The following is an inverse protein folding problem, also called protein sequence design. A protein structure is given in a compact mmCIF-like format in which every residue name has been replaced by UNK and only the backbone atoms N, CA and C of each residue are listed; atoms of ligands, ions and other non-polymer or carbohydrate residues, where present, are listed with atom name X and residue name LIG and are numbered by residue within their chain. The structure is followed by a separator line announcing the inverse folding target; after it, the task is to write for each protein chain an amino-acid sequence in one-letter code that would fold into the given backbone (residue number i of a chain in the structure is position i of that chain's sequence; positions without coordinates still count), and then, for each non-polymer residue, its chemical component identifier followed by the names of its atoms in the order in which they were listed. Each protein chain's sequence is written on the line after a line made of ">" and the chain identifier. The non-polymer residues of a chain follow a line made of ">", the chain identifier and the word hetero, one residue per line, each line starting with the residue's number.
data_IF_717717782553
#
_entry.id   IF_717717782553
#
_cell.length_a   1.000
_cell.length_b   1.000
_cell.length_c   1.000
_cell.angle_alpha   90.00
_cell.angle_beta   90.00
_cell.angle_gamma   90.00
#
_symmetry.space_group_name_H-M   'P 1'
#
loop_
_entity.id
_entity.type
_entity.pdbx_description
1 polymer ?
#
# COMPACT_ATOMS: atom_id res chain seq x y z
N UNK A 1 35.14 -42.63 11.54
CA UNK A 1 34.95 -41.61 10.55
C UNK A 1 33.69 -41.19 10.29
N UNK A 2 33.27 -40.10 11.02
CA UNK A 2 31.48 -39.80 10.88
C UNK A 2 31.54 -38.55 9.81
N UNK A 3 31.42 -38.89 8.91
CA UNK A 3 30.69 -37.31 8.42
C UNK A 3 29.51 -36.51 8.46
N UNK A 4 29.57 -35.34 9.51
CA UNK A 4 28.38 -35.17 9.44
C UNK A 4 28.19 -34.04 8.21
N UNK A 5 27.31 -34.39 7.40
CA UNK A 5 27.30 -33.87 6.28
C UNK A 5 26.01 -32.70 7.26
N UNK A 6 26.60 -31.28 6.56
CA UNK A 6 25.99 -30.09 7.14
C UNK A 6 24.68 -30.21 6.53
N UNK A 7 23.32 -30.06 7.30
CA UNK A 7 22.25 -29.59 6.52
C UNK A 7 22.21 -28.21 5.93
N UNK A 8 22.49 -27.95 5.05
CA UNK A 8 22.46 -26.30 4.61
C UNK A 8 21.28 -25.78 4.52
N UNK A 9 20.56 -25.54 5.50
CA UNK A 9 19.10 -24.90 5.44
C UNK A 9 19.25 -23.68 4.46
N UNK A 10 19.17 -23.55 3.41
CA UNK A 10 18.80 -22.78 2.58
C UNK A 10 17.87 -21.71 2.95
N UNK A 11 18.03 -20.24 3.92
CA UNK A 11 17.48 -19.93 4.08
C UNK A 11 17.06 -18.67 2.50
N UNK A 12 15.57 -19.83 2.39
CA UNK A 12 14.63 -18.77 1.56
C UNK A 12 14.40 -18.05 1.73
N UNK A 13 14.99 -16.99 1.82
CA UNK A 13 15.06 -15.12 1.42
C UNK A 13 13.96 -15.17 0.59
N UNK A 14 12.56 -15.35 1.03
CA UNK A 14 11.49 -14.64 0.32
C UNK A 14 11.58 -13.28 -0.09
N UNK A 15 12.68 -12.77 -0.62
CA UNK A 15 12.58 -11.66 -1.28
C UNK A 15 10.80 -10.89 -0.87
N UNK A 16 11.44 -9.54 -0.06
CA UNK A 16 9.89 -8.60 0.14
C UNK A 16 9.69 -7.99 -1.15
N UNK A 17 8.56 -8.96 -1.58
CA UNK A 17 7.71 -8.58 -2.84
C UNK A 17 6.49 -8.01 -1.98
N UNK A 18 6.74 -6.56 -2.46
CA UNK A 18 5.54 -5.97 -2.18
C UNK A 18 4.29 -6.64 -2.32
N UNK A 19 3.01 -6.82 -1.36
CA UNK A 19 1.97 -7.46 -2.06
C UNK A 19 0.79 -6.54 -2.19
N UNK A 20 0.90 -4.96 -2.23
CA UNK A 20 0.34 -3.84 -2.64
C UNK A 20 0.10 -3.61 -3.80
N UNK A 21 0.69 -4.27 -5.41
CA UNK A 21 0.60 -3.98 -6.13
C UNK A 21 -1.40 -3.49 -6.58
N UNK A 22 -1.65 -3.59 -5.54
CA UNK A 22 -3.79 -3.14 -6.27
C UNK A 22 -3.93 -1.62 -5.98
N UNK A 23 -3.19 -1.03 -5.57
CA UNK A 23 -2.78 0.28 -5.24
C UNK A 23 -2.35 0.90 -6.48
N UNK A 24 -1.87 0.68 -7.49
CA UNK A 24 -2.11 0.63 -8.71
C UNK A 24 -3.20 0.32 -9.63
N UNK A 25 -3.94 0.91 -10.16
CA UNK A 25 -5.13 0.77 -10.55
C UNK A 25 -4.99 0.05 -12.06
N UNK A 26 -3.85 0.40 -12.82
CA UNK A 26 -3.90 -0.24 -13.82
C UNK A 26 -3.18 -1.83 -13.44
N UNK A 27 -2.49 -1.77 -12.16
CA UNK A 27 -2.29 -3.56 -11.48
C UNK A 27 -3.49 -4.34 -11.03
N UNK A 28 -4.25 -3.43 -10.39
CA UNK A 28 -5.75 -4.02 -10.18
C UNK A 28 -6.38 -4.32 -11.47
N UNK A 29 -6.45 -3.70 -12.40
CA UNK A 29 -7.38 -4.01 -13.68
C UNK A 29 -6.64 -5.63 -14.15
N UNK A 30 -5.16 -5.77 -13.86
CA UNK A 30 -4.89 -7.21 -14.28
C UNK A 30 -5.35 -8.00 -13.20
N UNK A 31 -5.73 -7.87 -12.24
CA UNK A 31 -6.27 -9.10 -11.16
C UNK A 31 -7.70 -9.28 -11.47
N UNK A 32 -8.06 -8.00 -11.79
CA UNK A 32 -9.90 -8.37 -12.28
C UNK A 32 -9.69 -8.97 -13.58
N UNK A 33 -8.88 -8.58 -14.74
CA UNK A 33 -8.98 -9.92 -15.45
C UNK A 33 -8.19 -11.10 -15.63
N UNK A 34 -7.62 -11.46 -14.12
CA UNK A 34 -7.08 -12.54 -14.28
C UNK A 34 -8.45 -13.75 -13.06
N UNK A 35 -9.02 -12.85 -12.75
CA UNK A 35 -10.16 -13.26 -11.84
C UNK A 35 -11.27 -14.00 -12.55
N UNK A 36 -11.44 -12.88 -13.74
CA UNK A 36 -12.77 -13.29 -14.72
C UNK A 36 -12.08 -14.27 -15.46
N UNK A 37 -10.99 -14.35 -15.69
CA UNK A 37 -10.77 -15.65 -16.70
C UNK A 37 -10.56 -17.04 -15.81
N UNK A 38 -10.18 -16.76 -14.78
CA UNK A 38 -10.44 -18.00 -13.88
C UNK A 38 -11.78 -18.20 -13.16
N UNK A 39 -12.20 -17.44 -13.40
CA UNK A 39 -13.81 -17.78 -13.11
C UNK A 39 -14.36 -18.49 -14.38
N UNK A 40 -14.29 -18.12 -15.57
CA UNK A 40 -14.49 -18.03 -16.80
C UNK A 40 -14.40 -19.79 -17.02
N UNK A 41 -13.08 -20.24 -17.29
CA UNK A 41 -12.72 -21.61 -17.06
C UNK A 41 -12.86 -22.26 -15.80
N UNK A 42 -13.62 -22.12 -15.00
CA UNK A 42 -14.35 -23.30 -13.47
C UNK A 42 -15.66 -22.79 -13.78
N UNK A 43 -16.37 -22.25 -14.75
CA UNK A 43 -17.59 -22.21 -14.66
C UNK A 43 -18.01 -21.13 -15.90
N UNK A 44 -17.82 -22.20 -16.96
CA UNK A 44 -18.40 -21.59 -18.81
C UNK A 44 -19.76 -21.49 -18.41
N UNK A 45 -20.60 -21.64 -17.77
CA UNK A 45 -22.24 -21.66 -18.25
C UNK A 45 -22.52 -20.08 -17.81
N UNK A 46 -21.53 -19.71 -17.02
CA UNK A 46 -21.96 -18.30 -16.58
C UNK A 46 -20.59 -17.13 -16.98
N UNK A 47 -19.68 -17.76 -18.28
CA UNK A 47 -18.92 -16.84 -18.89
C UNK A 47 -19.29 -15.82 -19.34
N UNK A 48 -20.50 -15.39 -19.94
CA UNK A 48 -21.10 -14.15 -20.50
C UNK A 48 -21.24 -13.01 -19.31
N UNK A 49 -22.05 -13.59 -17.87
CA UNK A 49 -22.09 -12.86 -16.73
C UNK A 49 -20.99 -12.25 -16.63
N UNK A 50 -19.66 -13.07 -15.96
CA UNK A 50 -18.56 -12.67 -15.22
C UNK A 50 -17.71 -11.88 -16.30
N UNK A 51 -18.26 -11.67 -17.67
CA UNK A 51 -17.18 -10.84 -18.50
C UNK A 51 -17.90 -9.78 -18.72
N UNK A 52 -19.63 -9.72 -18.71
CA UNK A 52 -19.84 -8.24 -17.99
C UNK A 52 -19.34 -7.20 -17.27
N UNK A 53 -19.87 -7.97 -16.33
CA UNK A 53 -19.58 -7.90 -14.59
C UNK A 53 -17.76 -7.47 -14.64
N UNK A 54 -16.67 -7.95 -15.43
CA UNK A 54 -15.88 -7.58 -15.26
C UNK A 54 -15.29 -6.16 -16.14
N UNK A 55 -15.90 -6.25 -17.55
CA UNK A 55 -15.92 -4.97 -18.19
C UNK A 55 -16.29 -3.78 -17.68
N UNK A 56 -17.76 -3.83 -16.90
CA UNK A 56 -17.97 -2.76 -15.99
C UNK A 56 -17.23 -1.86 -14.86
N UNK A 57 -16.71 -3.00 -14.35
CA UNK A 57 -15.74 -2.69 -13.24
C UNK A 57 -14.42 -2.31 -13.54
N UNK A 58 -13.82 -2.38 -14.92
CA UNK A 58 -12.56 -2.22 -15.69
C UNK A 58 -13.12 -0.29 -15.78
N UNK A 59 -14.39 -0.50 -16.47
CA UNK A 59 -14.04 1.02 -16.87
C UNK A 59 -14.73 2.06 -15.66
N UNK A 60 -15.44 1.21 -14.31
CA UNK A 60 -14.87 1.78 -12.54
C UNK A 60 -13.74 2.00 -12.16
N UNK A 61 -13.01 1.55 -12.64
CA UNK A 61 -11.15 1.46 -12.33
C UNK A 61 -10.50 2.58 -12.82
N UNK A 62 -10.83 2.46 -14.10
CA UNK A 62 -10.44 3.83 -15.68
C UNK A 62 -11.05 5.23 -15.03
N UNK A 63 -12.16 5.17 -14.31
CA UNK A 63 -12.63 6.36 -14.23
C UNK A 63 -12.34 6.88 -12.92
N UNK A 64 -11.94 5.90 -11.76
CA UNK A 64 -11.29 6.46 -10.44
C UNK A 64 -9.69 6.58 -11.00
N UNK A 65 -9.30 6.13 -11.78
CA UNK A 65 -7.74 6.41 -11.92
C UNK A 65 -7.81 7.76 -12.67
N UNK A 66 -8.54 8.47 -13.27
CA UNK A 66 -8.30 9.42 -14.17
C UNK A 66 -8.41 10.42 -12.84
N UNK A 67 -9.47 9.98 -11.57
CA UNK A 67 -10.27 11.48 -10.83
C UNK A 67 -9.17 11.76 -10.10
N UNK A 68 -8.00 10.33 -9.52
CA UNK A 68 -7.22 10.02 -8.89
C UNK A 68 -5.83 11.07 -9.60
N UNK A 69 -5.93 11.17 -10.82
CA UNK A 69 -4.38 12.03 -11.41
C UNK A 69 -4.91 13.35 -11.44
N UNK A 70 -6.48 13.62 -11.61
CA UNK A 70 -6.71 15.11 -11.31
C UNK A 70 -6.79 15.27 -10.13
N UNK A 71 -6.89 15.00 -9.55
CA UNK A 71 -6.72 15.67 -7.78
C UNK A 71 -5.35 15.73 -7.08
N UNK A 72 -4.83 14.50 -7.57
CA UNK A 72 -3.58 14.45 -7.16
C UNK A 72 -2.35 15.70 -7.68
N UNK A 73 -2.86 15.99 -9.43
CA UNK A 73 -1.88 17.25 -10.34
C UNK A 73 -1.99 18.58 -9.65
N UNK A 74 -2.78 18.71 -8.85
CA UNK A 74 -3.00 20.11 -7.74
C UNK A 74 -1.54 19.54 -6.72
N UNK A 75 -1.03 18.47 -6.00
CA UNK A 75 -0.39 18.31 -4.87
C UNK A 75 0.83 18.63 -5.70
N UNK A 76 2.02 19.45 -5.13
CA UNK A 76 3.19 20.07 -5.23
C UNK A 76 4.64 18.46 -5.22
N UNK A 77 4.79 17.91 -6.51
CA UNK A 77 5.97 16.91 -6.26
C UNK A 77 6.78 16.61 -5.30
N UNK A 78 7.01 17.83 -4.87
CA UNK A 78 7.94 17.44 -3.64
C UNK A 78 7.26 17.22 -1.98
N UNK A 79 5.75 17.14 -2.64
CA UNK A 79 5.03 16.96 -1.04
C UNK A 79 5.78 15.52 -0.63
N UNK A 80 5.79 15.32 0.57
CA UNK A 80 5.55 14.09 1.17
C UNK A 80 4.56 13.88 2.24
N UNK A 81 3.83 12.57 2.48
CA UNK A 81 3.15 12.17 3.39
C UNK A 81 3.54 10.80 3.96
N UNK A 82 3.49 10.31 5.66
CA UNK A 82 3.84 9.72 6.47
C UNK A 82 2.32 8.63 6.81
N UNK A 83 2.58 7.07 6.24
CA UNK A 83 1.58 6.36 6.92
C UNK A 83 2.47 5.22 8.12
N UNK A 84 1.91 4.80 8.51
CA UNK A 84 1.64 3.49 9.66
C UNK A 84 3.34 2.29 8.57
N UNK A 85 2.96 1.67 7.61
CA UNK A 85 4.06 1.00 7.41
C UNK A 85 3.91 1.15 5.42
N UNK A 86 5.22 0.66 4.93
CA UNK A 86 5.59 0.87 4.02
C UNK A 86 4.28 0.37 2.47
N UNK A 87 3.00 0.55 2.80
CA UNK A 87 2.20 -0.39 1.50
C UNK A 87 1.44 1.07 0.43
N UNK A 88 2.17 1.89 0.52
CA UNK A 88 1.61 2.85 -0.72
C UNK A 88 2.99 2.27 -2.09
N UNK A 89 3.78 1.95 -2.19
CA UNK A 89 4.59 1.87 -2.99
C UNK A 89 4.54 2.09 -4.42
N UNK A 90 3.38 1.30 -4.73
CA UNK A 90 2.57 1.14 -6.23
C UNK A 90 2.04 3.09 -6.31
N UNK A 91 1.41 3.15 -5.20
CA UNK A 91 0.74 4.10 -5.42
C UNK A 91 1.47 5.37 -5.86
N UNK A 92 2.67 5.59 -5.11
CA UNK A 92 3.31 6.01 -5.16
C UNK A 92 4.25 6.58 -6.48
N UNK A 93 4.58 5.15 -7.44
CA UNK A 93 4.98 4.95 -8.71
C UNK A 93 4.00 5.65 -9.50
N UNK A 94 2.65 5.02 -9.21
CA UNK A 94 1.46 5.30 -10.48
C UNK A 94 0.83 6.99 -10.23
N UNK A 95 0.66 7.27 -9.10
CA UNK A 95 0.81 8.71 -8.87
C UNK A 95 1.89 9.88 -8.71
N UNK A 96 2.75 9.45 -8.14
CA UNK A 96 4.13 10.65 -7.89
C UNK A 96 3.69 10.95 -6.61
N UNK A 97 2.92 10.48 -5.56
CA UNK A 97 3.22 10.97 -3.88
C UNK A 97 4.06 10.40 -3.44
N UNK A 98 4.81 11.00 -2.44
CA UNK A 98 6.08 10.58 -1.83
C UNK A 98 5.50 9.87 -0.48
N UNK A 99 5.24 8.92 0.04
CA UNK A 99 5.13 7.73 1.15
C UNK A 99 6.22 7.68 1.82
N UNK A 100 6.39 8.08 2.83
CA UNK A 100 7.53 8.06 3.98
C UNK A 100 7.05 6.89 4.91
N UNK A 101 7.62 5.80 5.46
CA UNK A 101 6.85 5.16 6.77
C UNK A 101 8.04 4.66 7.90
N UNK A 102 7.54 4.65 9.23
CA UNK A 102 8.67 4.37 10.21
C UNK A 102 8.83 2.31 10.27
N UNK A 103 7.92 1.57 9.36
CA UNK A 103 7.63 0.11 9.28
C UNK A 103 7.97 -0.28 8.10
N UNK A 104 8.73 -1.33 7.72
CA UNK A 104 8.58 -1.72 6.38
C UNK A 104 6.70 -2.24 6.23
N UNK A 105 7.03 -3.34 4.97
CA UNK A 105 5.97 -4.04 4.92
C UNK A 105 5.29 -4.93 5.58
N UNK A 106 5.64 -5.26 6.44
CA UNK A 106 4.95 -5.88 7.63
C UNK A 106 4.43 -5.06 8.43
N UNK A 107 2.94 -5.60 9.01
CA UNK A 107 1.78 -4.54 9.94
C UNK A 107 2.10 -5.57 11.28
N UNK A 108 2.56 -6.11 11.35
CA UNK A 108 3.38 -6.48 12.77
C UNK A 108 4.33 -6.24 13.44
N UNK A 109 5.28 -5.11 12.38
CA UNK A 109 6.48 -4.71 13.15
C UNK A 109 6.11 -3.95 13.73
N UNK A 110 6.81 -3.41 15.08
CA UNK A 110 6.61 -2.38 15.72
C UNK A 110 8.42 -1.85 15.39
N UNK A 111 7.98 -0.20 14.98
CA UNK A 111 9.35 0.45 14.96
C UNK A 111 10.36 0.39 15.76
N UNK A 112 11.21 1.04 15.26
CA UNK A 112 12.71 0.81 16.40
C UNK A 112 12.53 2.49 16.70
N UNK A 113 13.36 2.79 18.00
CA UNK A 113 13.63 3.89 18.44
C UNK A 113 14.16 4.66 17.30
N UNK A 114 14.81 3.82 16.66
CA UNK A 114 16.55 4.93 15.74
C UNK A 114 15.26 4.89 14.20
N UNK A 115 14.58 4.10 13.96
CA UNK A 115 13.62 4.49 12.75
C UNK A 115 12.62 5.85 13.26
N UNK A 116 12.04 5.27 14.13
CA UNK A 116 11.68 6.48 14.63
C UNK A 116 12.13 7.78 14.62
N UNK A 117 13.49 8.21 15.45
CA UNK A 117 14.66 9.08 15.43
C UNK A 117 14.82 10.02 14.02
N UNK A 118 15.01 8.75 12.87
CA UNK A 118 15.32 9.08 11.59
C UNK A 118 14.28 9.90 10.86
N UNK A 119 13.07 8.69 11.13
CA UNK A 119 11.81 9.60 10.68
C UNK A 119 11.58 11.37 11.00
N UNK A 120 11.58 11.98 12.41
CA UNK A 120 11.58 12.61 12.86
C UNK A 120 12.35 13.35 12.32
N UNK A 121 14.10 13.46 12.01
CA UNK A 121 14.90 14.02 11.37
C UNK A 121 14.46 14.30 10.17
N UNK A 122 13.89 13.14 9.01
CA UNK A 122 13.56 13.56 7.82
C UNK A 122 12.29 14.42 7.69
N UNK A 123 11.43 14.70 8.32
CA UNK A 123 10.34 15.41 8.62
C UNK A 123 10.92 16.91 9.07
N UNK A 124 11.41 17.21 9.52
CA UNK A 124 12.19 18.30 9.64
C UNK A 124 12.99 18.55 8.56
N UNK A 125 13.79 17.90 8.02
CA UNK A 125 14.17 18.11 6.24
C UNK A 125 13.62 17.83 5.45
N UNK A 126 12.51 17.40 5.33
CA UNK A 126 11.86 17.43 4.08
C UNK A 126 10.38 18.14 3.75
N UNK A 127 9.55 18.03 2.96
CA UNK A 127 8.28 19.09 2.79
C UNK A 127 7.28 17.78 3.18
N UNK A 128 7.16 17.55 4.27
CA UNK A 128 6.19 16.82 5.09
C UNK A 128 4.60 17.53 5.58
N UNK A 129 3.92 17.23 4.86
CA UNK A 129 2.27 17.91 4.22
C UNK A 129 1.42 17.17 5.58
N UNK A 130 1.58 16.21 6.20
CA UNK A 130 0.86 15.57 6.76
C UNK A 130 1.03 14.05 6.98
N UNK A 131 0.36 13.33 8.24
CA UNK A 131 0.28 11.96 8.60
C UNK A 131 -0.88 11.18 8.44
N UNK A 132 -0.81 10.43 8.32
CA UNK A 132 -2.46 9.42 7.87
C UNK A 132 -2.11 8.24 8.86
N UNK A 133 -3.38 7.94 9.11
CA UNK A 133 -3.32 6.40 10.21
C UNK A 133 -3.72 5.69 8.56
N UNK A 134 -3.23 3.98 9.22
CA UNK A 134 -3.78 3.30 8.48
C UNK A 134 -5.08 2.05 9.61
N UNK A 135 -5.97 1.83 8.68
CA UNK A 135 -6.82 0.65 9.49
C UNK A 135 -6.59 -0.23 10.16
N UNK A 136 -5.50 -0.68 9.75
CA UNK A 136 -4.70 -1.92 9.82
C UNK A 136 -3.43 -2.20 10.59
N UNK A 137 -3.40 -0.86 10.94
CA UNK A 137 -1.85 -0.81 11.86
C UNK A 137 -1.95 -0.39 13.08
N UNK A 138 -0.90 -0.05 13.75
CA UNK A 138 -0.96 0.39 14.96
C UNK A 138 -1.27 2.02 15.54
N UNK A 139 -2.62 2.79 15.55
CA UNK A 139 -2.67 3.93 15.22
C UNK A 139 -1.42 4.96 16.39
N UNK A 140 -0.63 4.00 17.38
CA UNK A 140 0.09 5.13 18.62
C UNK A 140 1.21 5.66 17.59
N UNK A 141 2.07 4.53 16.91
CA UNK A 141 2.69 5.25 16.44
C UNK A 141 2.70 6.62 15.33
N UNK A 142 1.52 6.83 14.62
CA UNK A 142 1.47 8.25 13.67
C UNK A 142 1.15 9.33 14.49
N UNK A 143 0.03 8.64 16.03
CA UNK A 143 0.01 9.90 16.91
C UNK A 143 1.49 10.49 17.75
N UNK A 144 2.31 9.53 18.41
CA UNK A 144 3.22 9.91 18.46
C UNK A 144 4.37 10.77 17.66
N UNK A 145 4.60 10.75 16.41
CA UNK A 145 4.88 11.32 15.80
C UNK A 145 4.11 12.85 15.23
N UNK A 146 2.86 12.66 15.52
CA UNK A 146 1.86 14.22 15.50
C UNK A 146 2.27 14.80 16.60
N UNK A 147 2.15 14.46 17.42
CA UNK A 147 2.78 14.68 18.97
C UNK A 147 3.81 15.62 18.45
N UNK A 148 5.24 14.84 18.78
CA UNK A 148 6.68 15.18 18.60
C UNK A 148 6.98 16.04 17.11
N UNK A 149 6.00 16.16 16.43
CA UNK A 149 6.93 17.04 15.04
C UNK A 149 5.61 18.49 15.09
N UNK A 150 4.39 18.02 15.73
CA UNK A 150 3.27 18.97 15.13
C UNK A 150 2.68 18.99 14.09
N UNK A 151 3.08 17.76 13.13
CA UNK A 151 1.71 17.33 11.98
C UNK A 151 0.77 17.32 12.03
N UNK A 152 -0.07 17.87 11.06
CA UNK A 152 -1.54 17.04 11.60
C UNK A 152 -2.07 15.72 10.84
N UNK A 153 -2.57 15.28 11.77
CA UNK A 153 -3.33 14.04 11.22
C UNK A 153 -4.10 13.86 10.05
N UNK A 154 -4.42 13.89 8.82
CA UNK A 154 -4.86 14.68 7.79
C UNK A 154 -6.66 13.60 7.69
N UNK A 155 -6.03 11.86 8.18
CA UNK A 155 -7.45 11.00 7.76
C UNK A 155 -6.92 9.54 8.61
N UNK A 156 -7.63 8.67 7.89
CA UNK A 156 -7.06 7.42 7.78
C UNK A 156 -7.17 6.56 6.46
N UNK A 157 -5.61 5.69 5.84
CA UNK A 157 -6.12 5.30 4.80
C UNK A 157 -6.52 3.43 4.36
N UNK A 158 -6.61 3.40 3.67
CA UNK A 158 -6.98 1.99 3.98
C UNK A 158 -6.13 1.25 2.83
N UNK A 159 -5.57 0.29 3.22
CA UNK A 159 -4.05 -0.34 2.78
C UNK A 159 -4.32 -2.01 2.70
N UNK A 160 -4.78 -2.66 3.91
CA UNK A 160 -4.47 -4.31 3.93
C UNK A 160 -6.16 -4.87 4.30
N UNK A 161 -7.03 -3.95 4.55
CA UNK A 161 -8.23 -3.96 4.49
C UNK A 161 -9.91 -3.12 3.98
N UNK A 162 -10.84 -3.27 3.31
CA UNK A 162 -11.92 -2.42 3.28
C UNK A 162 -12.31 -1.54 4.12
N UNK A 163 -13.06 -0.28 3.41
CA UNK A 163 -13.53 0.52 4.98
C UNK A 163 -14.89 -0.42 4.76
N UNK A 164 -15.12 -0.04 5.93
CA UNK A 164 -16.36 -0.26 6.85
C UNK A 164 -17.45 -0.09 5.92
N UNK A 165 -18.81 -0.38 5.52
CA UNK A 165 -20.15 0.21 4.94
C UNK A 165 -20.44 1.38 5.82
N UNK A 166 -20.20 2.41 4.92
CA UNK A 166 -20.60 4.35 5.67
C UNK A 166 -19.42 5.01 5.93
N UNK A 167 -18.11 4.35 5.27
CA UNK A 167 -16.91 5.54 5.88
C UNK A 167 -16.42 5.77 4.73
#
# INVERSE_FOLDING_TARGET
>A
HDEHAGDDHSDHDHGDDDPHAWQDLQQAKVYVTNIRDGLIEADSANAQSYQANAERYLAELDSVDAEIRELLSEIPASASVITGHDSFGYFSSAYGVNFLSPVGLSTEADPSGASMAALVDVIEQENVQALFHENMTNQAIITQLAEETGLPIAGTLYADALASEGD
#
